data_IF_624571937683
#
_entry.id   IF_624571937683
#
_cell.length_a   1.000
_cell.length_b   1.000
_cell.length_c   1.000
_cell.angle_alpha   90.00
_cell.angle_beta   90.00
_cell.angle_gamma   90.00
#
_symmetry.space_group_name_H-M   'P 1'
#
loop_
_entity.id
_entity.type
_entity.pdbx_description
1 polymer ?
#
# COMPACT_ATOMS: atom_id res chain seq x y z
N UNK A 1 -14.34 7.11 -17.08
CA UNK A 1 -13.68 6.55 -15.94
C UNK A 1 -12.27 7.23 -16.39
N UNK A 2 -12.09 7.07 -15.40
CA UNK A 2 -9.97 7.93 -15.75
C UNK A 2 -9.16 6.55 -15.03
N UNK A 3 -7.94 6.73 -15.66
CA UNK A 3 -6.97 5.98 -15.10
C UNK A 3 -5.30 6.80 -15.38
N UNK A 4 -4.79 6.76 -13.78
CA UNK A 4 -3.53 7.57 -14.11
C UNK A 4 -2.31 6.05 -13.85
N UNK A 5 -1.31 6.38 -14.70
CA UNK A 5 -0.32 5.85 -14.30
C UNK A 5 0.64 6.78 -13.70
N UNK A 6 1.39 6.71 -12.58
CA UNK A 6 2.21 8.45 -12.18
C UNK A 6 4.09 7.77 -12.25
N UNK A 7 4.00 8.51 -12.67
CA UNK A 7 5.40 8.74 -13.46
C UNK A 7 6.63 8.40 -12.09
N UNK A 8 6.04 9.30 -11.24
CA UNK A 8 7.26 9.73 -9.88
C UNK A 8 6.74 8.03 -8.59
N UNK A 9 6.34 7.24 -9.17
CA UNK A 9 6.18 5.99 -8.49
C UNK A 9 6.69 4.84 -9.44
N UNK A 10 6.57 4.08 -8.10
CA UNK A 10 7.23 2.83 -8.67
C UNK A 10 6.50 2.16 -9.93
N UNK A 11 7.05 1.60 -10.72
CA UNK A 11 5.75 1.28 -12.12
C UNK A 11 4.88 -0.02 -11.71
N UNK A 12 4.22 0.15 -11.91
CA UNK A 12 3.31 -1.79 -11.95
C UNK A 12 4.29 -2.48 -12.41
N UNK A 13 3.61 -3.49 -12.13
CA UNK A 13 4.49 -5.04 -12.32
C UNK A 13 3.98 -5.65 -13.80
N UNK A 14 3.06 -4.78 -14.64
CA UNK A 14 2.02 -5.45 -15.58
C UNK A 14 1.09 -3.86 -16.10
N UNK A 15 0.39 -4.40 -17.06
CA UNK A 15 -0.76 -3.45 -17.43
C UNK A 15 -2.01 -2.74 -16.83
N UNK A 16 -1.77 -2.08 -15.79
CA UNK A 16 -2.91 -1.40 -15.16
C UNK A 16 -2.15 -0.28 -14.08
N UNK A 17 -3.02 0.85 -14.30
CA UNK A 17 -2.86 2.04 -13.59
C UNK A 17 -2.69 2.17 -12.13
N UNK A 18 -2.08 2.81 -11.68
CA UNK A 18 -2.15 3.12 -10.16
C UNK A 18 -3.42 3.39 -9.62
N UNK A 19 -4.37 4.03 -10.20
CA UNK A 19 -5.71 4.53 -9.48
C UNK A 19 -6.47 4.89 -10.80
N UNK A 20 -7.59 4.54 -10.52
CA UNK A 20 -8.75 4.12 -11.43
C UNK A 20 -10.02 4.84 -11.33
N UNK A 21 -10.68 5.76 -11.40
CA UNK A 21 -11.95 6.69 -11.28
C UNK A 21 -13.10 5.74 -11.75
N UNK A 22 -14.02 5.51 -11.07
CA UNK A 22 -15.45 5.29 -11.33
C UNK A 22 -16.58 6.08 -11.21
N UNK A 23 -17.03 6.97 -11.71
CA UNK A 23 -18.25 7.82 -10.44
C UNK A 23 -17.33 8.88 -9.78
N UNK A 24 -17.42 8.65 -8.51
CA UNK A 24 -16.93 9.58 -7.28
C UNK A 24 -16.25 8.03 -6.45
N UNK A 25 -15.62 6.89 -6.84
CA UNK A 25 -15.41 6.43 -6.47
C UNK A 25 -13.23 6.27 -7.01
N UNK A 26 -12.90 6.03 -5.82
CA UNK A 26 -11.17 5.82 -6.61
C UNK A 26 -10.88 4.67 -6.36
N UNK A 27 -10.35 3.85 -6.84
CA UNK A 27 -9.65 2.50 -6.83
C UNK A 27 -8.04 2.45 -7.12
N UNK A 28 -7.38 2.47 -5.72
CA UNK A 28 -5.70 2.66 -5.37
C UNK A 28 -5.49 0.91 -5.95
N UNK A 29 -4.78 0.78 -6.75
CA UNK A 29 -4.10 -0.52 -7.08
C UNK A 29 -3.61 -1.42 -5.63
N UNK A 30 -3.24 -2.47 -5.79
CA UNK A 30 -2.68 -3.45 -4.74
C UNK A 30 -1.30 -2.69 -4.73
N UNK A 31 -0.89 -1.84 -3.08
CA UNK A 31 0.01 -0.81 -3.30
C UNK A 31 0.84 -1.73 -2.03
N UNK A 32 2.59 -1.08 -2.72
CA UNK A 32 3.75 -1.86 -1.42
C UNK A 32 4.18 -0.89 -1.20
N UNK A 33 4.96 -1.09 -0.27
CA UNK A 33 6.74 -0.12 -0.02
C UNK A 33 7.19 0.03 -1.17
N UNK A 34 7.06 0.07 -2.37
CA UNK A 34 8.24 -0.23 -3.70
C UNK A 34 8.49 1.33 -3.69
N UNK A 35 9.73 1.79 -3.66
CA UNK A 35 9.96 3.43 -4.14
C UNK A 35 10.22 3.18 -5.77
N UNK A 36 10.51 4.50 -6.13
CA UNK A 36 10.73 4.84 -7.50
C UNK A 36 11.36 4.03 -8.09
N UNK A 37 12.62 3.79 -7.50
CA UNK A 37 13.93 3.30 -7.98
C UNK A 37 13.63 1.66 -7.55
N UNK A 38 12.55 1.15 -7.41
CA UNK A 38 12.28 -0.40 -7.10
C UNK A 38 12.69 -1.09 -6.32
N UNK A 39 13.66 -0.01 -5.24
CA UNK A 39 13.79 -0.92 -4.05
C UNK A 39 12.18 -0.54 -2.85
N UNK A 40 13.02 -1.56 -2.17
CA UNK A 40 11.14 -1.78 -0.65
C UNK A 40 11.85 -1.00 0.26
N UNK A 41 10.63 -0.23 0.63
CA UNK A 41 11.04 0.14 2.26
C UNK A 41 11.24 -0.13 3.42
N UNK A 42 11.94 -0.55 3.77
CA UNK A 42 11.98 -1.60 5.02
C UNK A 42 11.91 -2.99 4.98
N UNK A 43 12.79 -3.20 3.62
CA UNK A 43 13.61 -4.47 3.13
C UNK A 43 14.74 -4.08 2.71
N UNK A 44 15.74 -4.59 3.74
CA UNK A 44 17.24 -4.36 3.33
C UNK A 44 18.28 -5.36 3.15
N UNK A 45 18.30 -5.60 1.69
CA UNK A 45 19.67 -6.74 1.51
C UNK A 45 20.24 -6.93 2.71
N UNK A 46 20.34 -7.98 3.19
CA UNK A 46 21.60 -8.95 4.46
C UNK A 46 22.87 -9.03 3.54
N UNK A 47 22.81 -8.67 2.64
CA UNK A 47 24.58 -9.26 1.77
C UNK A 47 24.64 -10.60 1.77
N UNK A 48 23.42 -11.46 2.20
CA UNK A 48 24.00 -13.42 1.44
C UNK A 48 22.78 -13.74 0.93
N UNK A 49 22.01 -12.71 0.14
CA UNK A 49 20.92 -13.12 -1.10
C UNK A 49 19.55 -12.77 -0.57
N UNK A 50 19.07 -12.61 0.63
CA UNK A 50 18.11 -12.25 0.96
C UNK A 50 18.04 -10.67 1.93
N UNK A 51 16.77 -10.73 2.53
CA UNK A 51 16.66 -9.33 3.50
C UNK A 51 16.59 -9.56 4.85
N UNK A 52 16.68 -8.39 5.22
CA UNK A 52 16.39 -7.86 6.72
C UNK A 52 14.99 -6.66 6.47
N UNK A 53 14.04 -7.56 7.19
CA UNK A 53 12.81 -6.84 7.13
C UNK A 53 12.08 -6.08 8.24
N UNK A 54 11.70 -4.69 7.72
CA UNK A 54 11.10 -3.74 9.15
C UNK A 54 9.15 -3.88 8.47
N UNK A 55 8.51 -4.89 9.69
CA UNK A 55 7.23 -4.35 8.83
C UNK A 55 6.81 -3.06 9.30
N UNK A 56 7.36 -2.55 10.52
CA UNK A 56 6.76 -0.89 10.55
C UNK A 56 7.20 0.16 9.44
N UNK A 57 8.61 -0.21 8.99
CA UNK A 57 8.99 0.96 7.94
C UNK A 57 7.77 0.39 6.76
N UNK A 58 7.99 -0.86 6.16
CA UNK A 58 7.05 -1.68 5.50
C UNK A 58 5.67 -0.88 5.28
N UNK A 59 4.96 -0.79 6.12
CA UNK A 59 3.51 -0.07 6.83
C UNK A 59 3.46 0.97 6.19
N UNK A 60 4.40 1.67 7.06
CA UNK A 60 4.15 3.39 6.73
C UNK A 60 4.71 3.71 5.02
N UNK A 61 5.11 2.88 4.79
CA UNK A 61 6.14 3.24 2.98
C UNK A 61 4.72 2.30 2.31
N UNK A 62 4.00 1.55 2.49
CA UNK A 62 2.87 1.22 1.62
C UNK A 62 1.64 2.12 1.95
N UNK A 63 1.39 2.89 2.67
CA UNK A 63 0.50 4.05 3.56
C UNK A 63 0.62 5.37 2.84
N UNK A 64 1.87 5.70 2.94
CA UNK A 64 2.77 6.65 2.22
C UNK A 64 2.21 6.91 0.45
N UNK A 65 2.51 5.81 -0.04
CA UNK A 65 2.15 5.65 -1.06
C UNK A 65 1.39 5.70 -1.61
N UNK A 66 -0.18 5.17 -0.84
CA UNK A 66 -1.22 5.41 -1.04
C UNK A 66 -1.81 6.86 -0.97
N UNK A 67 -1.47 7.82 -0.08
CA UNK A 67 -1.37 8.78 0.43
C UNK A 67 -1.18 9.69 -0.87
N UNK A 68 0.03 9.34 -1.50
CA UNK A 68 0.37 10.29 -2.57
C UNK A 68 -0.05 9.97 -4.12
N UNK A 69 -0.52 8.58 -4.45
CA UNK A 69 -1.68 8.29 -5.01
C UNK A 69 -2.68 8.67 -5.50
N UNK A 70 -3.71 8.84 -4.15
CA UNK A 70 -4.53 9.88 -3.90
C UNK A 70 -4.58 11.01 -4.00
N UNK A 71 -3.36 12.12 -3.64
CA UNK A 71 -3.27 13.18 -3.78
C UNK A 71 -3.26 13.58 -5.68
N UNK A 72 -3.07 12.23 -6.29
CA UNK A 72 -3.15 12.85 -7.97
C UNK A 72 -4.50 12.99 -8.53
N UNK A 73 -5.31 12.73 -7.77
CA UNK A 73 -6.76 12.83 -7.63
C UNK A 73 -7.20 13.50 -6.70
N UNK A 74 -6.60 14.74 -5.95
CA UNK A 74 -7.05 15.48 -5.13
C UNK A 74 -7.71 15.21 -4.18
N UNK A 75 -7.50 13.78 -3.67
CA UNK A 75 -8.20 12.77 -2.14
C UNK A 75 -6.64 12.61 -1.33
N UNK A 76 -7.53 12.13 -0.48
CA UNK A 76 -7.00 12.37 0.94
C UNK A 76 -7.09 11.15 1.81
N UNK A 77 -6.16 10.96 2.88
CA UNK A 77 -6.34 9.24 3.12
C UNK A 77 -7.71 9.42 4.37
N UNK A 78 -8.15 10.63 4.75
CA UNK A 78 -9.22 10.75 5.01
C UNK A 78 -10.86 10.32 4.10
N UNK A 79 -10.65 10.42 2.86
CA UNK A 79 -11.69 9.99 1.52
C UNK A 79 -11.37 8.60 1.52
N UNK A 80 -10.74 7.51 2.04
CA UNK A 80 -10.54 6.35 2.10
C UNK A 80 -11.81 6.02 2.72
N UNK A 81 -12.31 4.43 2.31
CA UNK A 81 -13.65 3.66 2.38
C UNK A 81 -13.18 2.32 2.88
N UNK A 82 -12.12 1.96 2.48
CA UNK A 82 -12.31 0.65 2.45
C UNK A 82 -10.63 0.21 2.36
N UNK A 83 -10.28 -0.64 2.84
CA UNK A 83 -8.41 -0.98 3.00
C UNK A 83 -8.52 -2.29 3.15
N UNK A 84 -7.93 -3.14 2.07
CA UNK A 84 -7.89 -4.80 2.34
C UNK A 84 -6.34 -4.29 2.48
N UNK A 85 -5.63 -5.47 4.01
CA UNK A 85 -4.30 -5.74 3.89
C UNK A 85 -3.43 -7.49 3.67
N UNK A 86 -2.86 -7.74 2.81
CA UNK A 86 -2.37 -8.55 2.77
C UNK A 86 -0.47 -8.60 3.24
N UNK A 87 -0.61 -9.63 4.40
CA UNK A 87 0.44 -9.74 5.11
C UNK A 87 0.88 -11.41 4.83
N UNK A 88 2.39 -11.15 4.56
CA UNK A 88 3.06 -12.71 4.43
C UNK A 88 3.23 -13.69 5.62
N UNK A 89 3.08 -12.81 6.71
CA UNK A 89 3.31 -13.68 8.21
C UNK A 89 2.69 -12.72 8.81
N UNK A 90 1.60 -13.73 9.58
CA UNK A 90 0.43 -12.91 9.92
C UNK A 90 1.31 -12.35 11.50
N UNK A 91 2.04 -13.32 11.85
CA UNK A 91 3.03 -12.92 13.28
C UNK A 91 3.40 -10.68 12.85
N UNK A 92 3.50 -10.50 11.74
CA UNK A 92 3.66 -9.21 12.04
C UNK A 92 1.83 -8.32 12.38
N UNK A 93 1.05 -9.17 12.71
CA UNK A 93 0.44 -8.06 13.14
C UNK A 93 0.25 -7.15 13.62
N UNK A 94 0.67 -7.48 15.03
CA UNK A 94 0.69 -6.15 15.96
C UNK A 94 1.47 -5.08 15.69
N UNK A 95 2.72 -5.09 14.90
CA UNK A 95 3.88 -4.14 14.46
C UNK A 95 2.89 -3.29 13.34
N UNK A 96 2.51 -3.73 12.52
CA UNK A 96 1.49 -2.97 11.35
C UNK A 96 0.18 -2.63 11.96
N UNK A 97 -0.28 -3.16 12.87
CA UNK A 97 -1.69 -2.62 13.54
C UNK A 97 -1.11 -1.29 14.38
N UNK A 98 0.27 -0.96 14.85
CA UNK A 98 0.51 0.30 15.70
C UNK A 98 0.60 1.46 14.52
N UNK A 99 1.45 0.90 13.33
CA UNK A 99 1.36 2.24 12.46
C UNK A 99 0.05 2.27 11.54
N UNK A 100 -0.16 1.35 11.26
CA UNK A 100 -1.52 1.80 10.82
C UNK A 100 -2.61 2.59 11.75
N UNK A 101 -2.40 2.78 12.91
CA UNK A 101 -3.47 3.26 13.86
C UNK A 101 -2.81 4.74 14.44
N UNK A 102 -1.50 5.00 13.57
CA UNK A 102 -0.95 6.08 13.42
C UNK A 102 -1.04 7.05 12.54
N UNK A 103 -2.02 6.79 11.55
CA UNK A 103 -2.61 6.73 10.34
C UNK A 103 -3.66 7.47 10.38
N UNK A 104 -4.46 6.39 11.41
CA UNK A 104 -5.97 6.43 11.13
C UNK A 104 -7.15 5.75 12.80
N UNK A 105 -7.60 6.78 12.47
CA UNK A 105 -8.68 6.21 13.33
C UNK A 105 -10.17 5.48 13.47
N UNK A 106 -10.58 5.62 14.46
CA UNK A 106 -11.81 4.67 14.27
C UNK A 106 -13.02 5.26 13.26
N UNK A 107 -12.83 6.67 13.13
CA UNK A 107 -13.37 7.19 11.54
C UNK A 107 -13.35 7.17 10.87
N UNK A 108 -11.94 6.00 10.57
CA UNK A 108 -11.32 5.53 9.04
C UNK A 108 -11.89 4.22 8.42
N UNK A 109 -11.51 4.10 7.57
CA UNK A 109 -12.13 3.12 6.23
C UNK A 109 -11.84 1.66 7.16
N UNK A 110 -13.35 0.98 6.74
CA UNK A 110 -13.35 -0.28 7.16
C UNK A 110 -11.80 -1.15 6.49
N UNK A 111 -11.63 -2.22 7.58
CA UNK A 111 -10.39 -2.64 6.81
C UNK A 111 -10.35 -4.58 7.39
N UNK A 112 -10.05 -5.15 6.84
CA UNK A 112 -9.55 -6.37 6.61
C UNK A 112 -8.44 -6.85 6.52
N UNK A 113 -7.83 -7.68 7.34
CA UNK A 113 -6.93 -8.24 7.08
C UNK A 113 -6.66 -9.53 7.06
N UNK A 114 -5.52 -10.38 6.15
CA UNK A 114 -6.01 -11.67 5.71
C UNK A 114 -3.96 -11.97 5.59
N UNK A 115 -3.75 -13.33 5.84
CA UNK A 115 -2.56 -13.79 5.78
C UNK A 115 -1.80 -14.49 4.64
N UNK A 116 -1.06 -14.28 3.35
CA UNK A 116 -1.31 -15.42 2.18
C UNK A 116 -0.40 -15.98 2.01
N UNK A 117 -0.06 -16.88 0.97
CA UNK A 117 1.17 -17.06 1.27
C UNK A 117 2.41 -16.74 0.92
N UNK A 118 1.90 -16.01 0.12
CA UNK A 118 3.63 -14.67 -0.90
C UNK A 118 2.67 -13.88 -1.34
N UNK A 119 3.64 -12.61 -1.75
CA UNK A 119 3.34 -11.47 -2.36
C UNK A 119 4.02 -11.43 -3.98
N UNK A 120 4.28 -10.86 -5.04
CA UNK A 120 4.65 -11.04 -5.96
C UNK A 120 6.42 -10.98 -6.24
N UNK A 121 6.99 -10.54 -5.00
CA UNK A 121 8.34 -10.12 -4.60
C UNK A 121 8.85 -10.95 -3.18
N UNK A 122 9.91 -11.47 -3.51
CA UNK A 122 10.29 -12.00 -2.00
C UNK A 122 10.67 -10.68 -1.01
N UNK A 123 10.73 -9.45 -1.32
CA UNK A 123 11.19 -8.46 -0.46
C UNK A 123 9.77 -7.75 0.09
N UNK A 124 8.72 -8.19 -0.45
CA UNK A 124 7.25 -7.80 0.08
C UNK A 124 7.01 -8.22 1.43
N UNK A 125 6.59 -8.12 2.72
CA UNK A 125 5.94 -8.52 3.66
C UNK A 125 4.70 -7.99 3.37
N UNK A 126 4.12 -6.84 2.70
CA UNK A 126 2.75 -6.21 3.16
C UNK A 126 2.72 -5.41 1.94
N UNK A 127 0.92 -5.54 1.73
CA UNK A 127 0.05 -5.14 0.33
C UNK A 127 -0.82 -4.30 0.77
N UNK A 128 -1.38 -3.65 0.43
CA UNK A 128 -2.66 -2.95 0.29
C UNK A 128 -3.28 -2.60 -0.61
N UNK A 129 -4.82 -3.15 -0.56
CA UNK A 129 -5.86 -1.90 -1.74
C UNK A 129 -6.66 -1.27 -0.97
N UNK A 130 -6.98 -0.45 -1.93
CA UNK A 130 -7.52 0.94 -1.03
C UNK A 130 -8.77 1.52 -2.02
N UNK A 131 -10.23 1.48 -1.43
CA UNK A 131 -11.19 2.87 -2.54
C UNK A 131 -11.44 3.77 -1.63
N UNK A 132 -11.45 4.83 -2.27
CA UNK A 132 -11.95 6.27 -2.14
C UNK A 132 -12.93 6.36 -2.36
N UNK A 133 -13.67 7.37 -1.54
CA UNK A 133 -14.45 7.82 -2.52
C UNK A 133 -14.55 9.71 -2.31
N UNK A 134 -14.62 10.20 -3.66
CA UNK A 134 -14.29 12.09 -3.93
C UNK A 134 -15.01 12.29 -4.50
N UNK A 135 -16.10 13.06 -4.06
CA UNK A 135 -17.35 13.55 -5.31
C UNK A 135 -16.22 14.91 -5.71
#
# INVERSE_FOLDING_TARGET
MESKQLAHKAKPLANYPHIKRVGNFLFVFGTSARQKDNTVRGANPDGKGGFRFDIREQTAGVIENIRDILASCDAKLEDLCEVTVFLVDIADFAAYNEVYNSYFTAEGPTRTTVAVKALPRPDLMIEMKAIAHKG
#
